data_IF_286698768096
#
_entry.id   IF_286698768096
#
_cell.length_a   1.000
_cell.length_b   1.000
_cell.length_c   1.000
_cell.angle_alpha   90.00
_cell.angle_beta   90.00
_cell.angle_gamma   90.00
#
_symmetry.space_group_name_H-M   'P 1'
#
loop_
_entity.id
_entity.type
_entity.pdbx_description
1 polymer ?
#
# COMPACT_ATOMS: atom_id res chain seq x y z
N UNK A 1 -15.16 7.45 3.03
CA UNK A 1 -13.51 7.76 3.05
C UNK A 1 -12.65 7.71 3.94
N UNK A 2 -11.55 6.65 4.08
CA UNK A 2 -11.14 6.04 5.00
C UNK A 2 -9.88 6.74 5.79
N UNK A 3 -9.73 7.21 7.39
CA UNK A 3 -8.71 7.94 7.84
C UNK A 3 -7.92 6.63 8.09
N UNK A 4 -6.47 6.57 7.85
CA UNK A 4 -5.41 6.14 8.02
C UNK A 4 -4.95 6.26 9.93
N UNK A 5 -5.26 5.46 10.32
CA UNK A 5 -4.91 5.38 11.78
C UNK A 5 -3.62 5.98 12.18
N UNK A 6 -2.55 5.30 11.36
CA UNK A 6 -1.22 6.35 11.74
C UNK A 6 -0.96 7.46 11.13
N UNK A 7 -1.12 8.01 9.63
CA UNK A 7 -0.69 8.92 8.90
C UNK A 7 -2.13 10.38 9.12
N UNK A 8 -3.00 9.83 9.31
CA UNK A 8 -4.34 10.48 10.03
C UNK A 8 -5.20 11.30 8.53
N UNK A 9 -4.48 10.61 7.72
CA UNK A 9 -4.73 11.02 5.67
C UNK A 9 -5.69 10.24 5.49
N UNK A 10 -7.01 11.20 4.54
CA UNK A 10 -7.95 10.47 3.92
C UNK A 10 -7.74 9.83 2.93
N UNK A 11 -8.18 8.71 2.37
CA UNK A 11 -8.20 7.58 1.54
C UNK A 11 -9.41 7.16 0.59
N UNK A 12 -9.46 7.35 -0.74
CA UNK A 12 -10.73 6.70 -0.88
C UNK A 12 -10.38 5.16 -1.57
N UNK A 13 -9.51 4.82 -1.16
CA UNK A 13 -9.25 3.24 -2.22
C UNK A 13 -9.07 2.55 -0.55
N UNK A 14 -10.09 1.54 -0.08
CA UNK A 14 -9.36 0.60 0.60
C UNK A 14 -9.00 -0.66 -0.13
N UNK A 15 -8.18 -1.47 0.56
CA UNK A 15 -7.25 -2.26 0.39
C UNK A 15 -7.01 -3.17 1.11
N UNK A 16 -6.88 -4.60 1.16
CA UNK A 16 -6.43 -5.99 2.40
C UNK A 16 -5.58 -6.04 2.08
N UNK A 17 -5.02 -7.43 3.37
CA UNK A 17 -3.93 -7.69 3.29
C UNK A 17 -4.38 -8.96 4.30
N UNK A 18 -3.36 -10.44 3.88
CA UNK A 18 -4.10 -11.45 4.21
C UNK A 18 -3.96 -11.47 6.28
N UNK A 19 -4.88 -12.06 6.68
CA UNK A 19 -4.77 -12.19 8.14
C UNK A 19 -3.54 -12.09 9.09
N UNK A 20 -2.46 -13.22 8.31
CA UNK A 20 -1.38 -13.29 8.66
C UNK A 20 -0.37 -12.33 8.58
N UNK A 21 -0.13 -11.73 7.81
CA UNK A 21 0.82 -10.75 7.40
C UNK A 21 -0.04 -9.31 8.17
N UNK A 22 -1.39 -8.94 7.96
CA UNK A 22 -1.97 -8.06 8.85
C UNK A 22 -1.64 -7.99 10.54
N UNK A 23 -1.66 -9.37 11.06
CA UNK A 23 -0.96 -9.34 12.44
C UNK A 23 0.32 -9.53 12.67
N UNK A 24 0.90 -9.64 11.70
CA UNK A 24 2.75 -9.91 11.66
C UNK A 24 3.26 -8.25 11.65
N UNK A 25 2.42 -7.54 11.07
CA UNK A 25 2.87 -6.44 10.70
C UNK A 25 2.30 -5.18 11.53
N UNK A 26 0.86 -5.25 12.03
CA UNK A 26 0.58 -4.75 12.59
C UNK A 26 0.19 -4.93 14.47
N UNK A 27 1.04 -5.57 14.70
CA UNK A 27 1.74 -5.69 16.59
C UNK A 27 0.55 -6.94 16.72
N UNK A 28 0.02 -7.87 15.74
CA UNK A 28 -1.01 -8.55 16.47
C UNK A 28 -2.23 -7.96 16.62
N UNK A 29 -2.24 -6.92 16.86
CA UNK A 29 -4.10 -6.25 16.60
C UNK A 29 -5.02 -6.46 15.69
N UNK A 30 -6.07 -7.56 15.99
CA UNK A 30 -7.07 -7.81 14.87
C UNK A 30 -8.21 -6.15 14.85
N UNK A 31 -8.09 -6.02 13.31
CA UNK A 31 -8.85 -4.74 12.94
C UNK A 31 -7.45 -3.19 12.86
N UNK A 32 -7.80 -2.25 13.22
CA UNK A 32 -7.68 -0.96 12.18
C UNK A 32 -7.51 -0.46 11.03
N UNK A 33 -7.46 0.08 10.56
CA UNK A 33 -7.25 0.53 9.06
C UNK A 33 -5.79 1.36 8.76
N UNK A 34 -5.31 1.40 7.70
CA UNK A 34 -3.87 1.58 7.78
C UNK A 34 -3.92 2.02 5.98
N UNK A 35 -3.24 2.86 5.62
CA UNK A 35 -2.95 3.62 4.10
C UNK A 35 -1.62 2.30 3.92
N UNK A 36 -1.67 1.71 2.66
CA UNK A 36 -0.52 0.89 2.01
C UNK A 36 0.38 1.40 2.08
N UNK A 37 1.21 3.23 1.94
CA UNK A 37 2.16 3.60 2.57
C UNK A 37 3.15 3.34 3.59
N UNK A 38 1.56 3.72 4.87
CA UNK A 38 2.18 3.16 6.25
C UNK A 38 2.47 1.59 6.33
N UNK A 39 1.65 0.73 5.90
CA UNK A 39 1.98 -0.81 5.78
C UNK A 39 3.13 -0.76 5.30
N UNK A 40 3.50 -0.21 4.26
CA UNK A 40 4.64 -0.98 3.92
C UNK A 40 6.06 -0.45 4.12
N UNK A 41 5.65 0.85 4.53
CA UNK A 41 6.71 1.47 5.92
C UNK A 41 7.30 0.03 7.43
N UNK A 42 5.89 -0.33 7.37
CA UNK A 42 6.10 -1.16 8.97
C UNK A 42 7.11 -2.70 8.16
N UNK A 43 5.96 -2.71 7.03
CA UNK A 43 6.82 -4.33 6.14
C UNK A 43 8.68 -4.18 6.06
N UNK A 44 9.06 -2.68 5.47
CA UNK A 44 10.25 -2.31 5.55
C UNK A 44 11.20 -2.28 6.57
N UNK A 45 10.85 -1.97 8.04
CA UNK A 45 10.80 -1.96 9.32
C UNK A 45 11.04 -3.53 9.85
N UNK A 46 10.18 -4.36 9.43
CA UNK A 46 10.51 -5.66 9.85
C UNK A 46 11.51 -6.86 8.75
N UNK A 47 12.10 -5.95 8.07
CA UNK A 47 12.86 -6.63 7.13
C UNK A 47 12.02 -7.65 5.47
N UNK A 48 10.43 -7.15 5.76
CA UNK A 48 9.83 -7.50 4.85
C UNK A 48 9.54 -6.41 3.44
N UNK A 49 9.57 -7.48 2.01
CA UNK A 49 9.07 -6.24 1.10
C UNK A 49 7.88 -6.78 0.42
N UNK A 50 6.69 -6.18 0.49
CA UNK A 50 5.31 -6.47 -0.43
C UNK A 50 5.42 -5.95 -1.58
N UNK A 51 4.73 -7.28 -2.20
CA UNK A 51 4.68 -6.91 -3.37
C UNK A 51 2.82 -6.73 -3.60
N UNK A 52 2.53 -5.29 -4.07
CA UNK A 52 1.30 -5.39 -4.29
C UNK A 52 0.77 -5.37 -5.80
N UNK A 53 -0.19 -6.66 -5.85
CA UNK A 53 -0.57 -6.47 -7.70
C UNK A 53 -2.27 -6.44 -7.82
N UNK A 54 -1.81 -5.03 -8.96
CA UNK A 54 -3.56 -4.50 -9.39
C UNK A 54 -4.39 -6.18 -9.20
N UNK A 55 -5.99 -5.40 -8.95
CA UNK A 55 -6.60 -6.56 -9.54
C UNK A 55 -6.67 -6.97 -10.92
N UNK A 56 -6.98 -8.07 -10.92
CA UNK A 56 -7.22 -8.67 -12.26
C UNK A 56 -7.35 -7.69 -13.42
N UNK A 57 -7.12 -7.37 -14.70
CA UNK A 57 -7.46 -6.40 -15.11
C UNK A 57 -7.29 -4.91 -15.21
N UNK A 58 -6.80 -4.87 -14.11
CA UNK A 58 -6.39 -3.01 -13.33
C UNK A 58 -4.84 -3.19 -13.53
N UNK A 59 -4.40 -1.93 -14.89
CA UNK A 59 -3.14 -1.71 -14.91
C UNK A 59 -2.79 -0.61 -13.95
N UNK A 60 -1.24 -0.90 -13.45
CA UNK A 60 -0.96 0.37 -12.21
C UNK A 60 -0.86 1.94 -13.30
N UNK A 61 -1.42 2.54 -13.33
CA UNK A 61 -1.46 4.07 -13.59
C UNK A 61 -0.39 4.44 -13.06
N UNK A 62 0.95 4.22 -13.54
CA UNK A 62 2.05 5.24 -13.06
C UNK A 62 2.07 6.48 -13.25
N UNK A 63 1.64 7.69 -12.63
CA UNK A 63 2.22 9.51 -12.83
C UNK A 63 3.31 9.55 -13.15
N UNK A 64 4.41 8.38 -13.64
CA UNK A 64 5.65 8.97 -14.23
C UNK A 64 5.53 9.78 -15.60
N UNK A 65 5.77 11.21 -15.39
CA UNK A 65 5.83 12.21 -16.27
C UNK A 65 6.35 11.09 -17.70
N UNK A 66 6.50 10.92 -18.32
CA UNK A 66 6.81 10.56 -19.51
C UNK A 66 8.38 11.54 -20.19
N UNK A 67 8.82 10.96 -19.71
CA UNK A 67 10.14 11.60 -20.32
C UNK A 67 10.14 11.20 -21.94
N UNK A 68 9.59 12.13 -22.76
CA UNK A 68 9.51 11.91 -24.09
C UNK A 68 11.11 12.18 -24.37
N UNK A 69 11.50 10.70 -24.61
CA UNK A 69 12.87 10.35 -25.28
C UNK A 69 12.15 10.39 -26.16
N UNK A 70 11.91 11.50 -27.97
CA UNK A 70 11.69 11.94 -28.87
C UNK A 70 13.03 11.13 -28.90
N UNK A 71 13.32 10.24 -30.17
CA UNK A 71 14.51 9.28 -31.09
C UNK A 71 15.04 11.30 -31.71
N UNK A 72 16.27 10.77 -31.92
CA UNK A 72 17.29 11.42 -33.45
C UNK A 72 17.34 12.19 -33.42
#
# INVERSE_FOLDING_TARGET
MEVCSICRKAYRTLWTAPDNLWKKLNGGNEGGLMCIGCFDNIARKNGEVLYWECAEGAYPIYPGKAKNNSDK
#
